data_IF_854313686046
#
_entry.id   IF_854313686046
#
_cell.length_a   1.000
_cell.length_b   1.000
_cell.length_c   1.000
_cell.angle_alpha   90.00
_cell.angle_beta   90.00
_cell.angle_gamma   90.00
#
_symmetry.space_group_name_H-M   'P 1'
#
loop_
_entity.id
_entity.type
_entity.pdbx_description
1 polymer ?
#
# COMPACT_ATOMS: atom_id res chain seq x y z
N UNK A 1 -26.04 5.95 6.13
CA UNK A 1 -26.47 4.47 5.07
C UNK A 1 -26.05 3.63 4.60
N UNK A 2 -24.69 3.96 4.64
CA UNK A 2 -23.77 2.91 4.13
C UNK A 2 -22.61 1.97 5.42
N UNK A 3 -23.49 2.53 6.51
CA UNK A 3 -22.58 2.09 7.76
C UNK A 3 -22.27 0.38 7.65
N UNK A 4 -23.11 -0.32 7.49
CA UNK A 4 -22.92 -1.80 6.86
C UNK A 4 -22.04 -2.74 5.15
N UNK A 5 -21.75 -1.07 4.40
CA UNK A 5 -20.79 -1.23 3.50
C UNK A 5 -19.66 -1.15 3.40
N UNK A 6 -19.15 -0.49 4.71
CA UNK A 6 -17.59 -0.03 4.64
C UNK A 6 -16.82 -1.03 6.08
N UNK A 7 -15.79 -1.50 5.81
CA UNK A 7 -14.97 -1.88 6.93
C UNK A 7 -14.78 -0.84 7.72
N UNK A 8 -14.85 -1.27 9.01
CA UNK A 8 -14.92 -0.48 10.17
C UNK A 8 -13.90 0.63 10.03
N UNK A 9 -12.40 0.29 9.88
CA UNK A 9 -11.27 1.05 9.73
C UNK A 9 -11.68 2.09 8.65
N UNK A 10 -12.31 2.18 7.78
CA UNK A 10 -13.10 3.18 6.54
C UNK A 10 -14.02 4.00 7.13
N UNK A 11 -14.73 3.32 8.15
CA UNK A 11 -15.51 4.10 8.57
C UNK A 11 -15.31 5.21 9.34
N UNK A 12 -14.10 4.64 10.07
CA UNK A 12 -13.56 5.65 11.43
C UNK A 12 -12.71 6.54 10.85
N UNK A 13 -12.14 6.39 9.58
CA UNK A 13 -10.91 7.45 8.97
C UNK A 13 -12.30 8.53 8.50
N UNK A 14 -13.63 7.86 7.61
CA UNK A 14 -14.26 8.89 7.34
C UNK A 14 -15.12 9.71 8.21
N UNK A 15 -15.70 9.10 9.44
CA UNK A 15 -16.03 9.80 10.53
C UNK A 15 -15.05 10.73 11.07
N UNK A 16 -14.05 10.71 11.34
CA UNK A 16 -12.64 11.41 11.38
C UNK A 16 -12.70 12.53 10.78
N UNK A 17 -12.74 12.48 9.30
CA UNK A 17 -12.90 13.90 8.48
C UNK A 17 -13.89 14.64 8.49
N UNK A 18 -14.80 13.90 8.32
CA UNK A 18 -16.50 14.28 8.52
C UNK A 18 -15.95 15.58 10.36
N UNK A 19 -16.31 14.45 10.89
CA UNK A 19 -16.09 15.47 12.19
C UNK A 19 -15.03 16.67 12.32
N UNK A 20 -13.72 16.63 12.16
CA UNK A 20 -12.82 17.67 12.01
C UNK A 20 -12.88 18.47 10.92
N UNK A 21 -13.22 18.44 10.08
CA UNK A 21 -13.31 19.08 8.53
C UNK A 21 -14.39 19.79 7.81
N UNK A 22 -15.45 19.18 8.15
CA UNK A 22 -17.00 19.39 7.15
C UNK A 22 -17.82 19.70 8.07
N UNK A 23 -17.84 18.85 9.53
CA UNK A 23 -19.17 19.40 9.75
C UNK A 23 -18.65 21.32 10.74
N UNK A 24 -17.50 21.30 10.98
CA UNK A 24 -17.82 22.51 12.01
C UNK A 24 -17.89 24.08 10.78
N UNK A 25 -17.80 23.41 9.61
CA UNK A 25 -18.30 25.01 8.36
C UNK A 25 -19.56 24.36 8.07
N UNK A 26 -20.28 23.35 8.08
CA UNK A 26 -21.69 23.21 7.11
C UNK A 26 -22.92 22.54 8.04
N UNK A 27 -22.39 21.44 9.30
CA UNK A 27 -23.32 20.79 9.56
C UNK A 27 -24.49 21.70 10.12
N UNK A 28 -24.55 23.15 10.57
CA UNK A 28 -25.85 23.75 10.73
C UNK A 28 -26.31 24.82 10.05
N UNK A 29 -26.24 23.76 8.61
CA UNK A 29 -26.91 24.52 6.99
C UNK A 29 -27.55 23.42 6.66
N UNK A 30 -28.50 23.64 5.90
CA UNK A 30 -29.51 22.88 4.95
C UNK A 30 -28.43 22.77 3.75
N UNK A 31 -28.47 21.48 3.01
CA UNK A 31 -27.20 21.02 1.74
C UNK A 31 -27.70 22.03 1.04
N UNK A 32 -28.98 21.75 1.17
CA UNK A 32 -29.94 23.10 -0.44
C UNK A 32 -29.21 24.44 -0.40
N UNK A 33 -28.63 25.08 0.80
CA UNK A 33 -28.41 26.47 0.96
C UNK A 33 -26.49 26.74 0.61
N UNK A 34 -26.11 25.41 0.63
CA UNK A 34 -24.50 25.54 0.46
C UNK A 34 -24.02 25.63 -0.35
N UNK A 35 -23.99 26.94 -0.90
CA UNK A 35 -23.21 27.68 -2.29
C UNK A 35 -21.62 27.02 -2.83
N UNK A 36 -21.55 27.19 -3.93
CA UNK A 36 -20.04 27.11 -4.63
C UNK A 36 -19.16 27.80 -3.96
N UNK A 37 -19.57 29.37 -3.77
CA UNK A 37 -18.85 30.55 -3.15
C UNK A 37 -18.23 29.99 -1.95
N UNK A 38 -19.40 29.20 -0.65
CA UNK A 38 -19.01 28.90 0.45
C UNK A 38 -17.85 27.52 0.92
N UNK A 39 -18.07 26.93 -0.63
CA UNK A 39 -17.17 25.74 -0.63
C UNK A 39 -15.62 26.18 -0.93
N UNK A 40 -15.50 27.22 -1.48
CA UNK A 40 -14.55 28.13 -2.00
C UNK A 40 -13.69 28.68 -0.79
N UNK A 41 -14.72 29.07 0.20
CA UNK A 41 -14.08 29.99 0.94
C UNK A 41 -13.96 29.06 2.43
N UNK A 42 -14.13 27.51 2.53
CA UNK A 42 -14.10 26.65 2.85
C UNK A 42 -12.64 25.72 2.80
N UNK A 43 -12.36 25.57 1.09
CA UNK A 43 -11.26 25.47 0.79
C UNK A 43 -10.11 26.19 1.14
N UNK A 44 -10.03 27.67 0.71
CA UNK A 44 -9.02 28.65 1.21
C UNK A 44 -8.88 27.90 3.21
N UNK A 45 -9.66 28.10 3.54
CA UNK A 45 -9.27 27.98 5.21
C UNK A 45 -8.27 26.36 5.17
N UNK A 46 -9.10 25.32 4.68
CA UNK A 46 -8.51 23.99 4.87
C UNK A 46 -6.75 23.87 4.02
N UNK A 47 -6.59 25.05 3.21
CA UNK A 47 -5.22 25.55 2.36
C UNK A 47 -4.34 25.75 3.67
N UNK A 48 -4.54 26.97 4.78
CA UNK A 48 -4.22 27.60 5.25
C UNK A 48 -3.49 26.83 6.34
N UNK A 49 -4.09 25.53 6.67
CA UNK A 49 -3.60 24.56 8.03
C UNK A 49 -2.37 23.88 7.70
N UNK A 50 -1.81 24.09 6.61
CA UNK A 50 -0.37 22.94 6.27
C UNK A 50 -0.55 21.79 6.15
N UNK A 51 -2.21 21.28 5.48
CA UNK A 51 -1.83 19.85 4.91
C UNK A 51 -1.58 19.73 3.69
N UNK A 52 -1.08 18.44 3.62
CA UNK A 52 -0.36 17.91 2.50
C UNK A 52 -1.62 17.95 1.94
N UNK A 53 -0.93 18.07 0.24
CA UNK A 53 -1.80 18.00 -0.93
C UNK A 53 -2.71 16.76 -0.85
N UNK A 54 -2.16 15.78 -0.77
CA UNK A 54 -3.22 14.36 -0.91
C UNK A 54 -3.90 14.00 0.30
N UNK A 55 -3.58 14.64 1.16
CA UNK A 55 -5.03 14.92 2.44
C UNK A 55 -5.91 15.92 1.83
N UNK A 56 -6.21 16.89 1.80
CA UNK A 56 -6.77 17.69 1.54
C UNK A 56 -7.65 17.53 0.71
N UNK A 57 -7.15 16.64 -0.86
CA UNK A 57 -7.61 16.29 -1.89
C UNK A 57 -8.54 14.99 -1.00
N UNK A 58 -7.96 14.38 0.09
CA UNK A 58 -9.48 13.06 0.50
C UNK A 58 -10.53 13.77 1.51
N UNK A 59 -10.16 14.92 2.38
CA UNK A 59 -11.34 15.81 2.59
C UNK A 59 -12.19 16.29 1.72
N UNK A 60 -11.89 16.56 0.40
CA UNK A 60 -12.60 17.22 -0.28
C UNK A 60 -13.12 15.99 -0.98
N UNK A 61 -12.82 15.12 -1.07
CA UNK A 61 -13.17 13.56 -1.40
C UNK A 61 -14.38 13.22 -0.80
N UNK A 62 -14.48 13.61 0.54
CA UNK A 62 -15.31 13.29 1.64
C UNK A 62 -16.62 14.18 1.09
N UNK A 63 -16.62 15.50 1.26
CA UNK A 63 -17.66 16.35 1.07
C UNK A 63 -18.21 16.53 -0.52
N UNK A 64 -17.24 15.98 -1.70
CA UNK A 64 -17.92 15.73 -2.49
C UNK A 64 -18.72 14.61 -2.79
N UNK A 65 -18.44 12.89 -2.28
CA UNK A 65 -19.15 12.28 -2.09
C UNK A 65 -20.54 12.51 -1.31
N UNK A 66 -20.61 12.82 0.08
CA UNK A 66 -21.85 13.49 0.34
C UNK A 66 -22.79 14.15 -0.27
N UNK A 67 -22.06 15.08 -1.23
CA UNK A 67 -23.26 16.08 -2.01
C UNK A 67 -23.90 14.96 -3.20
N UNK A 68 -22.89 13.95 -3.98
CA UNK A 68 -23.10 13.09 -4.94
C UNK A 68 -24.17 12.15 -4.21
N UNK A 69 -24.41 11.92 -2.98
CA UNK A 69 -24.94 10.89 -2.19
C UNK A 69 -26.58 11.39 -2.44
N UNK A 70 -26.08 12.74 -1.92
CA UNK A 70 -27.58 13.29 -1.44
C UNK A 70 -28.57 13.67 -3.02
N UNK A 71 -27.53 14.02 -3.73
CA UNK A 71 -28.15 14.28 -5.19
C UNK A 71 -28.50 13.21 -5.66
N UNK A 72 -28.29 11.95 -5.61
CA UNK A 72 -28.35 10.67 -5.80
C UNK A 72 -29.86 10.26 -5.26
N UNK A 73 -30.06 10.14 -4.04
CA UNK A 73 -30.97 9.48 -3.18
C UNK A 73 -31.95 10.15 -2.11
N UNK A 74 -31.65 11.78 -2.23
CA UNK A 74 -32.36 12.43 -1.76
C UNK A 74 -32.74 13.67 -2.37
N UNK A 75 -32.28 13.60 -4.07
CA UNK A 75 -33.05 14.12 -4.73
C UNK A 75 -32.85 16.17 -4.32
N UNK A 76 -31.50 16.07 -4.32
CA UNK A 76 -30.63 17.52 -4.29
C UNK A 76 -30.61 18.02 -5.50
N UNK A 77 -31.64 18.69 -6.00
CA UNK A 77 -31.05 19.32 -7.29
C UNK A 77 -29.59 19.79 -7.83
N UNK A 78 -28.80 20.60 -6.90
CA UNK A 78 -27.59 21.24 -7.34
C UNK A 78 -26.81 20.39 -6.32
N UNK A 79 -25.58 19.84 -6.68
CA UNK A 79 -24.51 20.09 -6.80
C UNK A 79 -23.46 20.69 -6.47
N UNK A 80 -23.28 21.28 -5.67
CA UNK A 80 -22.21 23.00 -5.79
C UNK A 80 -20.83 22.39 -5.46
N UNK A 81 -19.97 21.10 -5.43
CA UNK A 81 -18.87 20.75 -5.51
C UNK A 81 -18.57 20.07 -7.24
N UNK A 82 -19.61 20.25 -7.73
CA UNK A 82 -18.96 20.25 -9.08
C UNK A 82 -19.02 21.29 -9.75
N UNK A 83 -19.22 22.76 -9.42
CA UNK A 83 -18.96 23.87 -9.88
C UNK A 83 -17.44 24.60 -9.56
N UNK A 84 -16.91 23.58 -8.71
CA UNK A 84 -15.26 23.97 -7.37
C UNK A 84 -14.43 23.56 -8.39
N UNK A 85 -13.27 23.80 -7.97
CA UNK A 85 -12.30 23.47 -8.47
C UNK A 85 -12.05 21.97 -7.13
N UNK A 86 -10.94 21.04 -7.57
CA UNK A 86 -11.04 19.91 -6.48
C UNK A 86 -9.43 20.59 -5.58
N UNK A 87 -9.59 20.59 -4.43
CA UNK A 87 -8.26 20.87 -3.29
C UNK A 87 -7.76 19.70 -3.62
N UNK A 88 -5.87 19.90 -3.72
CA UNK A 88 -4.83 19.31 -3.68
C UNK A 88 -5.00 18.95 -5.52
N UNK A 89 -3.36 18.30 -4.98
CA UNK A 89 -3.25 17.46 -5.99
C UNK A 89 -2.71 16.21 -6.25
N UNK A 90 -3.43 15.28 -6.99
CA UNK A 90 -3.48 14.06 -7.37
C UNK A 90 -2.06 13.34 -7.71
N UNK A 91 -1.39 14.32 -8.36
CA UNK A 91 0.24 14.11 -8.92
C UNK A 91 0.82 13.21 -8.17
N UNK A 92 0.91 11.71 -8.02
CA UNK A 92 1.97 10.82 -7.17
C UNK A 92 3.05 11.06 -7.21
N UNK A 93 3.29 11.38 -5.68
CA UNK A 93 4.75 11.94 -5.52
C UNK A 93 6.17 10.47 -6.16
N UNK A 94 7.16 11.35 -6.48
CA UNK A 94 8.04 10.44 -7.24
C UNK A 94 7.99 8.71 -6.22
N UNK A 95 7.75 7.81 -7.39
CA UNK A 95 8.46 6.51 -6.05
C UNK A 95 9.04 6.64 -5.64
N UNK A 96 9.39 6.51 -4.16
CA UNK A 96 10.83 6.09 -3.61
C UNK A 96 11.04 4.62 -3.35
N UNK A 97 11.77 4.15 -4.00
CA UNK A 97 12.26 2.82 -3.82
C UNK A 97 13.75 2.43 -3.72
N UNK A 98 14.06 1.41 -3.07
CA UNK A 98 15.85 1.57 -2.41
C UNK A 98 16.54 0.36 -4.33
N UNK A 99 17.03 0.32 -4.24
CA UNK A 99 17.95 -0.45 -5.57
C UNK A 99 18.58 -1.68 -4.62
N UNK A 100 19.05 -2.63 -5.45
CA UNK A 100 19.49 -3.57 -4.54
C UNK A 100 20.37 -3.31 -3.26
N UNK A 101 21.47 -2.74 -4.27
CA UNK A 101 22.84 -2.44 -3.17
C UNK A 101 22.21 -1.09 -1.94
N UNK A 102 21.19 -0.36 -2.19
CA UNK A 102 20.63 0.44 -1.02
C UNK A 102 19.99 -0.91 -0.12
N UNK A 103 19.24 -1.64 -0.48
CA UNK A 103 18.58 -2.66 0.30
C UNK A 103 20.19 -3.36 1.31
N UNK A 104 20.33 -4.38 0.40
CA UNK A 104 22.17 -4.66 0.52
C UNK A 104 22.40 -3.90 2.10
N UNK A 105 22.77 -2.58 1.50
CA UNK A 105 23.51 -1.41 2.72
C UNK A 105 22.82 -1.61 4.32
N UNK A 106 21.10 -1.65 3.76
CA UNK A 106 20.28 -1.57 5.26
C UNK A 106 20.07 -3.40 5.86
N UNK A 107 20.01 -4.07 5.16
CA UNK A 107 20.33 -5.37 5.24
C UNK A 107 21.18 -5.98 6.36
N UNK A 108 22.10 -5.64 5.62
CA UNK A 108 23.49 -5.64 7.01
C UNK A 108 23.36 -4.94 7.87
N UNK A 109 22.58 -3.76 8.37
CA UNK A 109 22.45 -3.26 9.32
C UNK A 109 22.21 -4.08 10.80
N UNK A 110 21.50 -5.20 10.39
CA UNK A 110 20.41 -6.26 11.16
C UNK A 110 20.73 -7.69 11.07
N UNK A 111 20.65 -7.94 12.55
CA UNK A 111 21.68 -9.38 12.68
C UNK A 111 20.63 -10.53 12.14
N UNK A 112 21.76 -11.00 11.32
CA UNK A 112 20.73 -12.31 10.28
C UNK A 112 20.57 -13.47 11.36
N UNK A 113 18.95 -13.95 10.99
CA UNK A 113 18.27 -14.98 11.46
C UNK A 113 17.24 -13.89 12.46
N UNK A 114 17.94 -12.77 13.09
CA UNK A 114 16.81 -12.33 13.57
C UNK A 114 15.12 -12.06 13.48
N UNK A 115 13.94 -11.77 13.94
CA UNK A 115 12.61 -11.66 13.82
C UNK A 115 12.74 -10.46 12.18
N UNK A 116 13.21 -9.25 12.55
CA UNK A 116 13.50 -8.40 11.64
C UNK A 116 14.23 -8.22 10.71
N UNK A 117 15.77 -8.53 10.29
CA UNK A 117 16.16 -9.70 9.58
C UNK A 117 14.99 -10.52 8.75
N UNK A 118 14.52 -11.32 9.33
CA UNK A 118 13.62 -12.19 8.02
C UNK A 118 12.36 -11.49 7.53
N UNK A 119 11.72 -10.48 8.28
CA UNK A 119 10.74 -9.45 7.99
C UNK A 119 11.07 -8.98 6.54
N UNK A 120 12.39 -8.20 6.99
CA UNK A 120 13.03 -7.32 5.69
C UNK A 120 12.88 -7.99 4.22
N UNK A 121 13.74 -9.39 4.36
CA UNK A 121 13.75 -10.77 3.61
C UNK A 121 12.87 -10.79 3.14
N UNK A 122 11.82 -11.02 3.47
CA UNK A 122 10.48 -11.56 2.69
C UNK A 122 9.61 -10.16 2.30
N UNK A 123 9.80 -8.78 2.80
CA UNK A 123 9.14 -7.98 1.95
C UNK A 123 9.66 -7.57 0.69
N UNK A 124 11.42 -7.51 0.95
CA UNK A 124 11.70 -7.11 -0.57
C UNK A 124 11.96 -8.16 -1.56
N UNK A 125 12.10 -9.31 -1.02
CA UNK A 125 11.78 -10.67 -2.19
C UNK A 125 10.66 -10.96 -2.35
N UNK A 126 9.53 -10.50 -1.98
CA UNK A 126 8.24 -11.17 -1.92
C UNK A 126 7.06 -9.57 -2.75
N UNK A 127 7.60 -8.61 -2.13
CA UNK A 127 6.62 -7.26 -2.15
C UNK A 127 5.53 -7.41 -1.88
N UNK A 128 5.09 -8.70 -0.65
CA UNK A 128 4.07 -8.56 -0.01
C UNK A 128 4.03 -7.45 0.66
N UNK A 129 2.64 -6.90 1.29
CA UNK A 129 2.04 -5.79 2.36
C UNK A 129 2.54 -6.04 3.51
N UNK A 130 3.23 -5.31 4.37
CA UNK A 130 3.35 -5.57 5.69
C UNK A 130 2.10 -6.15 6.72
N UNK A 131 1.07 -5.72 5.96
CA UNK A 131 -0.02 -6.48 6.60
C UNK A 131 -0.31 -7.43 6.42
N UNK A 132 0.02 -8.65 4.98
CA UNK A 132 -0.08 -9.86 4.73
C UNK A 132 1.12 -10.46 5.55
N UNK A 133 2.13 -9.72 5.12
CA UNK A 133 3.58 -10.77 6.02
C UNK A 133 3.28 -10.64 7.83
N UNK A 134 2.47 -9.78 8.19
CA UNK A 134 2.46 -10.32 9.95
C UNK A 134 1.06 -10.96 10.07
N UNK A 135 0.58 -11.04 9.57
CA UNK A 135 -0.45 -12.02 9.76
C UNK A 135 -0.37 -13.83 8.97
N UNK A 136 1.15 -13.99 8.45
CA UNK A 136 1.55 -15.17 7.83
C UNK A 136 1.86 -15.89 9.79
N UNK A 137 1.64 -17.30 9.10
CA UNK A 137 1.83 -18.69 10.09
C UNK A 137 2.40 -19.24 9.75
N UNK A 138 3.12 -20.29 10.07
CA UNK A 138 3.65 -21.53 10.13
C UNK A 138 3.12 -22.10 8.70
N UNK A 139 1.21 -22.50 8.84
CA UNK A 139 1.09 -23.38 7.97
C UNK A 139 0.77 -22.32 6.33
N UNK A 140 0.90 -20.80 6.68
CA UNK A 140 0.61 -20.24 5.30
C UNK A 140 2.22 -20.94 4.39
N UNK A 141 3.34 -21.67 4.75
CA UNK A 141 4.63 -21.84 3.77
C UNK A 141 4.47 -23.32 3.78
N UNK A 142 4.34 -23.57 2.18
CA UNK A 142 4.93 -24.72 1.99
C UNK A 142 6.05 -24.49 1.31
N UNK A 143 7.17 -25.57 2.05
CA UNK A 143 8.37 -25.73 2.19
C UNK A 143 8.92 -27.04 0.88
N UNK A 144 8.16 -27.75 0.46
CA UNK A 144 7.97 -28.50 -1.13
C UNK A 144 8.01 -27.98 -2.09
N UNK A 145 6.93 -27.24 -2.11
CA UNK A 145 6.46 -26.39 -2.94
C UNK A 145 7.60 -25.08 -3.54
N UNK A 146 8.25 -24.57 -2.53
CA UNK A 146 9.12 -23.02 -2.21
C UNK A 146 8.06 -22.12 -2.52
N UNK A 147 7.09 -21.91 -1.87
CA UNK A 147 5.77 -21.11 -1.76
C UNK A 147 5.26 -20.36 -0.46
N UNK A 148 4.20 -19.00 -0.60
CA UNK A 148 3.78 -18.43 0.65
C UNK A 148 2.60 -18.27 -0.05
N UNK A 149 1.58 -18.71 0.59
CA UNK A 149 0.27 -18.47 0.51
C UNK A 149 -0.44 -17.16 1.14
N UNK A 150 -0.41 -15.84 0.66
CA UNK A 150 -1.60 -14.95 0.82
C UNK A 150 -2.88 -14.98 0.68
N UNK A 151 -3.46 -14.98 2.36
CA UNK A 151 -4.76 -15.25 2.52
C UNK A 151 -5.53 -14.46 3.40
N UNK A 152 -4.75 -13.58 3.98
CA UNK A 152 -4.97 -12.88 5.27
C UNK A 152 -4.44 -11.94 5.05
N UNK A 153 -4.50 -10.45 6.33
CA UNK A 153 -3.98 -9.52 6.32
C UNK A 153 -4.47 -9.17 8.17
N UNK A 154 -3.28 -8.26 8.79
CA UNK A 154 -2.89 -8.36 9.65
C UNK A 154 -3.22 -6.77 9.86
N UNK A 155 -3.95 -5.86 11.06
CA UNK A 155 -3.85 -4.86 10.85
C UNK A 155 -4.10 -4.53 12.85
N UNK A 156 -3.91 -3.31 13.65
CA UNK A 156 -4.06 -3.48 14.46
C UNK A 156 -4.88 -1.49 14.69
N UNK A 157 -6.31 -2.30 15.44
CA UNK A 157 -7.23 -0.74 15.81
C UNK A 157 -7.66 -0.57 17.32
N UNK A 158 -7.58 0.08 18.31
CA UNK A 158 -8.20 0.32 19.39
C UNK A 158 -7.29 -0.56 20.18
N UNK A 159 -5.83 -0.46 20.18
CA UNK A 159 -5.24 -2.11 20.95
C UNK A 159 -5.72 -3.46 20.99
N UNK A 160 -6.56 -3.85 19.61
CA UNK A 160 -7.02 -5.02 19.04
C UNK A 160 -6.26 -5.37 18.26
N UNK A 161 -5.75 -6.51 18.13
CA UNK A 161 -5.06 -7.17 16.82
C UNK A 161 -6.45 -7.80 15.94
N UNK A 162 -6.62 -7.15 14.70
CA UNK A 162 -7.74 -7.70 13.78
C UNK A 162 -6.78 -8.98 12.65
N UNK A 163 -7.35 -9.96 12.40
CA UNK A 163 -7.21 -10.40 10.73
C UNK A 163 -8.04 -10.86 10.53
N UNK A 164 -7.87 -10.18 8.99
CA UNK A 164 -9.21 -10.19 8.11
C UNK A 164 -8.64 -10.93 6.47
N UNK A 165 -9.78 -11.41 5.83
CA UNK A 165 -9.55 -12.18 4.67
C UNK A 165 -9.13 -10.47 4.17
N UNK A 166 -8.10 -10.66 2.78
CA UNK A 166 -7.84 -9.65 1.94
C UNK A 166 -9.23 -8.91 1.00
N UNK A 167 -8.94 -7.71 0.71
CA UNK A 167 -10.37 -6.63 0.35
C UNK A 167 -10.83 -7.07 -1.12
N UNK A 168 -10.27 -8.46 -1.75
CA UNK A 168 -10.25 -8.62 -3.24
C UNK A 168 -9.32 -10.23 -3.28
N UNK A 169 -10.39 -10.67 -4.34
CA UNK A 169 -10.43 -11.95 -4.51
C UNK A 169 -8.88 -12.32 -5.10
N UNK A 170 -8.54 -11.46 -6.09
CA UNK A 170 -6.98 -11.56 -6.30
C UNK A 170 -6.08 -10.92 -5.42
N UNK A 171 -6.34 -10.18 -4.52
CA UNK A 171 -4.77 -10.10 -3.47
C UNK A 171 -4.85 -11.77 -2.37
N UNK A 172 -5.87 -12.40 -2.65
CA UNK A 172 -5.65 -13.80 -2.79
C UNK A 172 -4.60 -14.69 -3.23
N UNK A 173 -3.49 -14.86 -3.02
CA UNK A 173 -2.31 -15.94 -4.38
C UNK A 173 -1.44 -16.34 -3.22
N UNK A 174 -0.72 -17.48 -4.09
CA UNK A 174 0.43 -17.44 -3.80
C UNK A 174 1.46 -17.00 -4.58
N UNK A 175 2.48 -16.95 -3.77
CA UNK A 175 4.18 -16.37 -4.11
C UNK A 175 4.75 -17.41 -4.09
N UNK A 176 5.54 -18.13 -4.83
CA UNK A 176 6.83 -18.93 -5.36
C UNK A 176 8.06 -17.95 -4.76
N UNK A 177 8.92 -18.39 -3.41
CA UNK A 177 9.96 -18.12 -2.76
C UNK A 177 11.33 -18.37 -3.68
N UNK A 178 12.20 -17.69 -3.55
CA UNK A 178 14.04 -18.43 -3.42
C UNK A 178 14.66 -19.24 -2.45
N UNK A 179 15.03 -20.26 -3.00
CA UNK A 179 15.53 -21.27 -1.93
C UNK A 179 16.35 -20.79 -0.71
N UNK A 180 17.12 -19.36 -0.74
CA UNK A 180 17.75 -18.99 0.34
C UNK A 180 16.15 -18.50 1.12
N UNK A 181 15.32 -18.05 0.70
CA UNK A 181 14.30 -17.18 1.75
C UNK A 181 13.53 -18.60 2.21
N UNK A 182 13.37 -19.30 1.33
CA UNK A 182 12.77 -20.61 2.48
C UNK A 182 13.90 -21.45 3.50
N UNK A 183 15.03 -21.06 3.11
CA UNK A 183 15.65 -21.70 4.25
C UNK A 183 16.31 -20.77 5.79
N UNK A 184 15.84 -19.69 5.00
CA UNK A 184 15.92 -18.76 6.09
C UNK A 184 14.76 -18.39 7.01
N UNK A 185 13.80 -18.74 6.57
CA UNK A 185 12.17 -18.65 6.99
C UNK A 185 12.32 -20.34 7.98
N UNK A 186 12.01 -21.59 7.35
CA UNK A 186 12.65 -22.76 8.09
C UNK A 186 13.73 -22.42 9.38
N UNK A 187 14.83 -22.56 8.93
CA UNK A 187 15.84 -21.92 10.30
C UNK A 187 14.81 -21.30 11.55
N UNK A 188 14.66 -20.06 10.64
CA UNK A 188 13.46 -19.26 11.95
C UNK A 188 12.85 -20.08 12.48
N UNK A 189 11.50 -20.88 12.45
CA UNK A 189 11.09 -21.81 12.82
C UNK A 189 11.29 -22.86 13.78
N UNK A 190 12.24 -23.35 13.01
CA UNK A 190 13.01 -24.86 13.72
C UNK A 190 13.84 -23.62 14.92
N UNK A 191 14.72 -22.68 15.06
CA UNK A 191 14.97 -22.14 16.15
C UNK A 191 13.68 -21.33 17.08
N UNK A 192 12.37 -21.47 16.50
CA UNK A 192 11.36 -20.79 17.67
C UNK A 192 10.72 -22.14 18.30
N UNK A 193 11.39 -23.05 19.25
CA UNK A 193 10.45 -23.82 19.60
C UNK A 193 9.36 -24.26 20.13
N UNK A 194 8.53 -25.00 19.44
CA UNK A 194 6.76 -25.13 19.87
C UNK A 194 5.98 -23.87 19.05
N UNK A 195 6.42 -23.60 17.84
CA UNK A 195 5.81 -22.05 17.77
C UNK A 195 4.42 -23.18 16.83
N UNK A 196 3.32 -22.57 17.19
CA UNK A 196 1.81 -23.25 16.35
C UNK A 196 1.82 -22.87 15.07
N UNK A 197 1.32 -24.12 14.27
CA UNK A 197 1.28 -23.70 13.11
C UNK A 197 0.18 -22.80 12.33
N UNK A 198 -0.87 -22.61 13.48
CA UNK A 198 -1.88 -21.59 12.89
C UNK A 198 -1.44 -19.64 14.46
N UNK A 199 -0.50 -19.61 14.68
CA UNK A 199 0.04 -18.65 15.39
C UNK A 199 0.45 -17.96 14.08
N UNK A 200 1.02 -16.19 14.56
CA UNK A 200 1.46 -15.68 13.45
C UNK A 200 3.32 -15.72 13.87
N UNK A 201 3.65 -15.44 12.63
CA UNK A 201 5.14 -15.99 12.63
C UNK A 201 5.47 -15.08 13.17
N UNK A 202 5.35 -13.30 13.11
CA UNK A 202 5.62 -12.11 13.84
C UNK A 202 4.51 -11.53 14.94
N UNK A 203 4.79 -12.03 16.17
CA UNK A 203 3.47 -11.28 16.47
C UNK A 203 3.99 -10.00 17.27
N UNK A 204 4.07 -8.84 16.33
CA UNK A 204 4.68 -7.54 16.64
C UNK A 204 3.31 -6.70 15.82
N UNK A 205 3.53 -5.60 15.80
CA UNK A 205 2.79 -4.60 15.44
C UNK A 205 3.32 -3.74 14.30
N UNK A 206 2.96 -3.23 13.30
CA UNK A 206 3.38 -2.30 11.82
C UNK A 206 4.18 -1.72 12.20
N UNK A 207 4.18 -0.78 13.40
CA UNK A 207 4.71 0.24 14.53
C UNK A 207 6.35 0.12 14.54
N UNK A 208 6.33 -1.37 14.83
CA UNK A 208 7.58 -1.15 15.39
C UNK A 208 8.65 -1.57 14.00
N UNK A 209 7.71 -2.26 13.34
CA UNK A 209 8.91 -2.46 11.93
C UNK A 209 9.24 -1.26 11.60
N UNK A 210 8.00 -0.13 11.30
CA UNK A 210 8.78 1.13 10.78
C UNK A 210 9.59 2.07 11.83
N UNK A 211 9.32 1.64 13.08
CA UNK A 211 10.65 2.08 14.21
C UNK A 211 12.02 1.33 13.75
N UNK A 212 11.88 -0.04 13.38
CA UNK A 212 13.28 -0.49 13.35
C UNK A 212 14.14 -0.07 11.99
N UNK A 213 12.99 0.00 11.01
CA UNK A 213 13.59 0.43 9.37
C UNK A 213 13.83 1.96 9.59
N UNK A 214 13.22 2.99 10.09
CA UNK A 214 13.60 4.13 10.40
C UNK A 214 15.39 3.90 10.84
N UNK A 215 15.35 3.05 12.13
CA UNK A 215 16.54 3.42 13.24
C UNK A 215 17.95 2.66 11.98
N UNK A 216 17.14 1.38 10.97
CA UNK A 216 18.56 1.40 10.64
C UNK A 216 18.73 1.48 8.99
N UNK A 217 17.92 2.17 8.50
CA UNK A 217 18.14 3.77 7.67
C UNK A 217 19.39 4.11 8.18
N UNK A 218 18.72 5.20 8.97
CA UNK A 218 20.18 6.01 9.42
C UNK A 218 21.47 5.69 9.72
N UNK A 219 21.22 4.25 10.27
CA UNK A 219 22.65 3.49 10.58
C UNK A 219 23.40 3.00 9.15
N UNK A 220 22.57 2.65 8.23
CA UNK A 220 23.10 2.60 6.93
C UNK A 220 23.42 3.60 6.17
N UNK A 221 22.62 4.86 6.30
CA UNK A 221 23.11 6.25 5.46
C UNK A 221 22.54 5.55 4.16
N UNK A 222 21.77 4.72 4.18
CA UNK A 222 20.40 4.90 2.72
C UNK A 222 19.56 5.91 2.67
N UNK A 223 18.95 6.12 1.43
CA UNK A 223 17.88 6.98 1.63
C UNK A 223 16.59 6.50 2.23
N UNK A 224 15.86 7.71 3.01
CA UNK A 224 14.89 7.23 3.60
C UNK A 224 13.31 6.97 2.82
N UNK A 225 12.74 5.89 3.08
CA UNK A 225 11.66 5.24 2.21
C UNK A 225 10.63 4.99 3.66
N UNK A 226 9.44 4.44 3.07
CA UNK A 226 8.59 3.56 4.03
C UNK A 226 8.94 2.73 4.04
N UNK A 227 8.02 1.68 4.88
CA UNK A 227 7.72 0.00 4.65
C UNK A 227 7.38 -0.18 3.49
N UNK A 228 6.07 0.37 2.76
CA UNK A 228 5.33 -0.22 1.82
C UNK A 228 6.25 0.38 0.72
N UNK A 229 7.56 1.14 0.57
CA UNK A 229 8.54 1.29 -0.58
C UNK A 229 9.09 0.15 -0.34
N UNK A 230 9.25 -0.95 0.22
CA UNK A 230 10.01 -2.08 -0.17
C UNK A 230 9.67 -2.85 -1.13
N UNK A 231 8.01 -2.92 -1.27
CA UNK A 231 7.20 -3.49 -2.32
C UNK A 231 7.27 -2.68 -3.76
N UNK A 232 7.55 -1.07 -3.56
CA UNK A 232 7.83 -0.85 -4.99
C UNK A 232 9.79 -1.27 -5.24
N UNK A 233 10.41 -0.86 -4.49
CA UNK A 233 12.08 -2.12 -4.40
C UNK A 233 11.85 -3.16 -5.12
N UNK A 234 11.01 -3.84 -4.85
CA UNK A 234 10.75 -5.27 -5.47
C UNK A 234 10.25 -5.29 -7.08
N UNK A 235 9.21 -4.47 -6.98
CA UNK A 235 8.69 -3.78 -8.57
C UNK A 235 10.44 -3.59 -9.53
N UNK A 236 10.78 -2.66 -9.00
CA UNK A 236 11.96 -1.65 -10.01
C UNK A 236 12.84 -3.07 -10.14
N UNK A 237 13.21 -3.77 -8.93
CA UNK A 237 14.08 -4.47 -9.06
C UNK A 237 13.22 -5.81 -10.39
N UNK A 238 12.38 -6.35 -10.21
CA UNK A 238 12.08 -7.21 -11.19
C UNK A 238 11.96 -6.71 -12.82
N UNK A 239 11.82 -5.27 -12.85
CA UNK A 239 11.30 -4.47 -13.93
C UNK A 239 12.83 -4.47 -14.21
N UNK A 240 13.49 -4.20 -13.70
CA UNK A 240 15.19 -4.27 -13.97
C UNK A 240 15.74 -5.99 -14.46
N UNK A 241 15.28 -6.44 -14.35
CA UNK A 241 15.49 -8.24 -14.80
C UNK A 241 14.50 -8.39 -15.83
N UNK A 242 13.96 -7.28 -16.86
CA UNK A 242 13.14 -7.69 -17.74
C UNK A 242 11.45 -8.79 -17.63
N UNK A 243 11.41 -8.13 -16.06
CA UNK A 243 9.98 -9.27 -16.34
C UNK A 243 8.93 -8.65 -16.57
N UNK A 244 8.01 -9.25 -16.94
CA UNK A 244 6.91 -8.86 -18.38
C UNK A 244 5.68 -8.25 -16.72
N UNK A 245 4.91 -7.22 -17.16
CA UNK A 245 4.01 -6.45 -16.06
C UNK A 245 3.09 -7.10 -15.83
N UNK A 246 2.65 -8.29 -16.68
CA UNK A 246 1.54 -8.91 -15.92
C UNK A 246 1.80 -10.20 -15.05
N UNK A 247 3.33 -10.58 -15.26
CA UNK A 247 3.83 -11.61 -14.32
C UNK A 247 3.76 -10.86 -12.74
N UNK A 248 4.42 -9.45 -12.86
CA UNK A 248 4.32 -8.67 -11.34
C UNK A 248 2.79 -8.42 -11.03
N UNK A 249 2.16 -7.70 -11.66
CA UNK A 249 0.51 -8.02 -11.32
C UNK A 249 0.09 -9.04 -10.46
N UNK A 250 0.52 -10.48 -11.24
CA UNK A 250 0.13 -11.74 -10.94
C UNK A 250 0.38 -11.67 -9.32
N UNK A 251 1.65 -11.63 -9.43
CA UNK A 251 2.98 -11.48 -7.66
C UNK A 251 2.73 -10.75 -6.92
N UNK A 252 2.27 -9.55 -7.47
CA UNK A 252 1.48 -8.93 -6.11
C UNK A 252 -0.33 -8.62 -5.68
N UNK A 253 -0.59 -9.44 -6.61
CA UNK A 253 -1.84 -9.38 -6.42
C UNK A 253 -2.53 -8.11 -6.82
N UNK A 254 -2.58 -7.30 -7.72
CA UNK A 254 -3.19 -6.17 -8.55
C UNK A 254 -4.35 -6.96 -9.13
N UNK A 255 -5.49 -6.06 -8.77
CA UNK A 255 -6.70 -6.20 -9.58
C UNK A 255 -6.46 -6.05 -10.73
N UNK A 256 -6.03 -4.59 -11.65
CA UNK A 256 -5.89 -4.79 -12.42
C UNK A 256 -4.45 -4.13 -13.30
N UNK A 257 -4.20 -4.50 -13.90
CA UNK A 257 -2.52 -4.51 -14.88
C UNK A 257 -2.34 -2.91 -15.32
N UNK A 258 -3.23 -2.18 -14.55
CA UNK A 258 -3.04 -0.66 -15.13
C UNK A 258 -2.60 0.17 -13.90
N UNK A 259 -2.79 -0.89 -12.53
CA UNK A 259 -2.18 -0.42 -11.30
C UNK A 259 -0.32 -0.68 -11.10
N UNK A 260 -0.35 -1.65 -12.24
CA UNK A 260 1.27 -1.89 -12.16
C UNK A 260 2.00 -0.93 -13.40
N UNK A 261 0.87 -0.84 -14.93
CA UNK A 261 1.69 0.31 -15.67
C UNK A 261 1.47 1.29 -14.94
N UNK A 262 0.55 2.48 -14.95
CA UNK A 262 0.14 3.46 -14.84
C UNK A 262 1.36 4.29 -13.06
N UNK A 263 1.62 2.97 -12.16
CA UNK A 263 2.72 3.39 -10.92
C UNK A 263 4.62 3.30 -11.72
N UNK A 264 4.47 2.07 -12.49
CA UNK A 264 5.94 1.64 -12.76
C UNK A 264 6.16 1.46 -14.12
N UNK A 265 5.36 2.16 -15.03
CA UNK A 265 5.36 2.07 -16.50
C UNK A 265 6.20 2.88 -16.76
N UNK A 266 7.11 3.84 -15.80
CA UNK A 266 7.96 4.69 -16.51
C UNK A 266 9.61 4.00 -16.31
N UNK A 267 9.46 3.46 -15.23
CA UNK A 267 10.61 2.42 -15.29
C UNK A 267 11.15 1.56 -16.18
N UNK A 268 10.21 1.12 -17.04
CA UNK A 268 10.32 0.10 -18.23
C UNK A 268 11.38 0.78 -18.91
N UNK A 269 12.48 0.05 -19.57
CA UNK A 269 13.58 1.08 -20.62
C UNK A 269 12.24 0.39 -21.95
N UNK A 270 13.03 2.17 -22.77
CA UNK A 270 12.40 2.32 -23.95
C UNK A 270 13.41 1.02 -24.75
N UNK A 271 12.31 -0.17 -24.94
CA UNK A 271 12.82 -0.80 -26.20
C UNK A 271 12.39 -1.18 -27.36
N UNK A 272 12.37 0.04 -28.11
CA UNK A 272 12.09 0.10 -29.68
C UNK A 272 13.41 -0.23 -30.22
N UNK A 273 14.40 0.32 -29.78
CA UNK A 273 15.72 -0.10 -30.41
C UNK A 273 15.89 -2.09 -30.30
N UNK A 274 15.06 -2.86 -29.22
CA UNK A 274 15.54 -4.29 -29.23
C UNK A 274 14.66 -4.86 -29.81
N UNK A 275 12.88 -3.79 -30.17
CA UNK A 275 12.13 -4.64 -30.99
C UNK A 275 12.77 -4.37 -32.83
N UNK A 276 13.31 -3.18 -32.79
CA UNK A 276 14.02 -2.68 -34.22
C UNK A 276 15.25 -3.87 -34.50
N UNK A 277 15.96 -4.35 -33.82
CA UNK A 277 16.97 -5.35 -33.69
C UNK A 277 16.38 -6.62 -34.21
N UNK A 278 15.61 -6.81 -33.20
CA UNK A 278 14.71 -8.38 -33.39
C UNK A 278 14.25 -8.20 -34.80
N UNK A 279 13.76 -7.49 -35.43
CA UNK A 279 13.07 -7.37 -36.70
C UNK A 279 14.07 -7.56 -37.98
N UNK A 280 14.81 -6.86 -37.63
CA UNK A 280 16.71 -6.82 -38.38
C UNK A 280 17.36 -8.23 -38.29
N UNK A 281 17.27 -8.76 -37.03
CA UNK A 281 17.39 -10.07 -36.97
C UNK A 281 16.59 -11.44 -38.08
N UNK A 282 15.24 -11.29 -38.09
CA UNK A 282 14.30 -12.31 -38.61
C UNK A 282 14.77 -12.29 -40.57
N UNK A 283 15.21 -11.03 -40.95
CA UNK A 283 15.73 -10.85 -42.34
C UNK A 283 16.89 -11.24 -42.53
N UNK A 284 17.72 -11.89 -41.91
CA UNK A 284 19.00 -12.50 -42.64
C UNK A 284 18.56 -13.92 -42.28
#
# INVERSE_FOLDING_TARGET
>A
DKQNELKERTMKNKRYMMEQHIIPYFGNKMMSEISASQIIQWQNEMQTKGFSESYLRMIQNQLTSLFTHASRIYDLHTNPCKKVKRMGNSDSRSLDFWTTEEYQQFIQTIEPGTRYYLIFEILFWTGCRIGELLALTPADINFERNQISITKTYYRTERKDVITEPKTKQSVRTIEIPEFLKQEIKQFIEGHYGMPENERLFPIVQEAVQHKMKHNMEKAGVKKIRVHDLRHSHVAYLINKGIEPILIKERLGHKDIRITLNTYGHLYPNQQRRIADLLDNEQE
#
